data_IF_696302805380
#
_entry.id   IF_696302805380
#
_cell.length_a   1.000
_cell.length_b   1.000
_cell.length_c   1.000
_cell.angle_alpha   90.00
_cell.angle_beta   90.00
_cell.angle_gamma   90.00
#
_symmetry.space_group_name_H-M   'P 1'
#
loop_
_entity.id
_entity.type
_entity.pdbx_description
1 polymer ?
#
# COMPACT_ATOMS: atom_id res chain seq x y z
N UNK A 1 5.39 -3.35 5.43
CA UNK A 1 5.27 -2.08 4.34
C UNK A 1 6.13 -2.33 3.30
N UNK A 2 7.84 -2.08 3.33
CA UNK A 2 8.91 -2.16 2.61
C UNK A 2 8.96 -3.79 1.85
N UNK A 3 8.69 -4.61 2.43
CA UNK A 3 8.59 -6.24 2.30
C UNK A 3 7.50 -5.67 0.67
N UNK A 4 6.92 -5.01 0.37
CA UNK A 4 6.44 -5.42 -0.97
C UNK A 4 6.79 -4.24 -1.80
N UNK A 5 7.81 -3.85 -1.73
CA UNK A 5 8.11 -2.47 -2.48
C UNK A 5 8.54 -2.96 -3.77
N UNK A 6 8.12 -2.07 -4.91
CA UNK A 6 8.13 -2.41 -6.67
C UNK A 6 9.50 -2.84 -6.83
N UNK A 7 10.79 -2.11 -6.22
CA UNK A 7 11.85 -2.45 -6.23
C UNK A 7 12.73 -2.60 -4.97
N UNK A 8 13.57 -3.26 -5.24
CA UNK A 8 14.72 -3.86 -4.36
C UNK A 8 16.05 -2.51 -3.74
N UNK A 9 15.88 -1.86 -4.39
CA UNK A 9 16.76 -0.48 -4.01
C UNK A 9 16.36 -0.21 -2.82
N UNK A 10 15.55 -0.03 -1.96
CA UNK A 10 15.52 0.15 -0.48
C UNK A 10 16.47 -0.26 0.55
N UNK A 11 16.93 -2.04 -0.13
CA UNK A 11 17.32 -2.68 0.33
C UNK A 11 19.09 -2.18 1.08
N UNK A 12 19.48 -1.32 -0.28
CA UNK A 12 20.65 -0.82 -0.12
C UNK A 12 20.34 0.13 0.41
N UNK A 13 19.72 1.20 0.28
CA UNK A 13 19.35 2.69 1.20
C UNK A 13 19.40 2.08 2.72
N UNK A 14 18.73 1.05 3.29
CA UNK A 14 18.81 1.01 4.37
C UNK A 14 19.85 0.28 5.22
N UNK A 15 20.43 -0.68 4.49
CA UNK A 15 21.90 -1.05 4.23
C UNK A 15 23.12 -0.02 4.58
N UNK A 16 23.29 0.94 3.34
CA UNK A 16 23.89 1.93 3.65
C UNK A 16 23.62 2.95 4.95
N UNK A 17 22.22 3.32 5.35
CA UNK A 17 21.95 3.83 6.59
C UNK A 17 22.20 3.45 8.00
N UNK A 18 22.15 1.77 7.70
CA UNK A 18 22.30 1.23 8.73
C UNK A 18 23.88 1.18 8.96
N UNK A 19 24.88 1.41 7.85
CA UNK A 19 26.25 0.71 8.10
C UNK A 19 26.75 2.20 8.84
N UNK A 20 26.13 3.49 8.02
CA UNK A 20 26.51 4.82 8.71
C UNK A 20 26.16 5.46 9.92
N UNK A 21 24.86 4.88 10.67
CA UNK A 21 24.50 5.38 11.78
C UNK A 21 24.38 4.35 13.22
N UNK A 22 24.22 3.34 12.83
CA UNK A 22 24.51 2.16 14.06
C UNK A 22 25.35 2.44 15.17
N UNK A 23 25.35 2.63 15.94
CA UNK A 23 25.76 2.94 17.62
C UNK A 23 26.70 1.50 17.56
N UNK A 24 27.68 1.58 18.71
CA UNK A 24 28.76 1.13 19.10
C UNK A 24 28.22 -0.65 19.59
N UNK A 25 27.14 -0.82 19.47
CA UNK A 25 26.57 -1.99 20.25
C UNK A 25 25.15 -2.32 18.83
N UNK A 26 25.28 -1.66 17.55
CA UNK A 26 24.72 -2.20 16.35
C UNK A 26 23.44 -1.75 16.24
N UNK A 27 23.14 -0.65 17.21
CA UNK A 27 21.45 -0.35 16.63
C UNK A 27 21.31 0.83 16.31
N UNK A 28 20.21 1.52 16.07
CA UNK A 28 19.64 2.89 15.22
C UNK A 28 19.34 3.28 16.60
N UNK A 29 18.83 4.46 16.13
CA UNK A 29 18.55 6.13 16.59
C UNK A 29 16.73 5.28 15.74
N UNK A 30 16.01 4.86 16.69
CA UNK A 30 14.70 4.40 16.20
C UNK A 30 13.77 4.98 15.34
N UNK A 31 13.43 6.84 15.91
CA UNK A 31 12.82 7.51 15.58
C UNK A 31 13.55 8.51 13.77
N UNK A 32 14.90 8.46 14.46
CA UNK A 32 15.21 8.97 13.30
C UNK A 32 15.37 7.51 12.04
N UNK A 33 15.67 6.70 12.30
CA UNK A 33 14.92 5.88 11.27
C UNK A 33 14.05 5.42 10.74
N UNK A 34 13.16 5.49 11.85
CA UNK A 34 11.32 5.38 11.75
C UNK A 34 11.07 6.24 10.26
N UNK A 35 11.57 7.68 10.79
CA UNK A 35 11.31 8.79 9.77
C UNK A 35 12.00 8.97 8.21
N UNK A 36 13.55 8.35 8.30
CA UNK A 36 13.65 7.18 7.40
C UNK A 36 13.13 6.79 6.70
N UNK A 37 12.57 5.57 6.95
CA UNK A 37 11.97 4.07 6.24
C UNK A 37 10.47 4.80 6.04
N UNK A 38 10.07 6.11 6.09
CA UNK A 38 8.74 6.43 5.97
C UNK A 38 8.89 7.35 4.65
N UNK A 39 10.34 8.11 4.76
CA UNK A 39 10.23 8.89 3.72
C UNK A 39 10.85 8.42 2.26
N UNK A 40 11.71 7.01 2.34
CA UNK A 40 11.68 6.34 1.07
C UNK A 40 10.84 5.14 0.96
N UNK A 41 10.08 4.92 1.57
CA UNK A 41 9.07 4.73 1.20
C UNK A 41 8.15 5.30 0.38
N UNK A 42 7.94 6.49 0.79
CA UNK A 42 7.07 7.40 -0.25
C UNK A 42 7.50 7.64 -1.46
N UNK A 43 8.90 7.79 -0.98
CA UNK A 43 9.85 8.42 -2.67
C UNK A 43 9.65 7.03 -3.59
N UNK A 44 10.08 5.95 -3.03
CA UNK A 44 10.11 4.82 -3.98
C UNK A 44 8.53 4.32 -4.70
N UNK A 45 7.45 4.84 -3.74
CA UNK A 45 6.03 4.30 -4.44
C UNK A 45 5.80 5.51 -5.95
N UNK A 46 6.33 6.85 -5.00
CA UNK A 46 6.01 7.72 -5.94
C UNK A 46 6.70 7.49 -7.48
N UNK A 47 7.98 6.91 -7.41
CA UNK A 47 8.61 6.94 -8.11
C UNK A 47 8.23 5.91 -9.10
N UNK A 48 8.25 4.87 -8.72
CA UNK A 48 7.53 3.89 -9.39
C UNK A 48 6.30 3.70 -10.36
N UNK A 49 5.51 4.95 -10.01
CA UNK A 49 4.32 5.02 -10.48
C UNK A 49 4.30 6.14 -11.82
N UNK A 50 5.59 7.46 -11.02
CA UNK A 50 5.56 8.45 -12.39
C UNK A 50 6.95 8.03 -13.25
N UNK A 51 7.84 7.06 -12.91
CA UNK A 51 8.80 6.97 -13.71
C UNK A 51 9.03 5.13 -13.80
N UNK A 52 8.36 4.50 -14.78
CA UNK A 52 8.56 3.38 -14.77
C UNK A 52 9.95 2.99 -15.48
N UNK A 53 10.40 1.68 -14.49
CA UNK A 53 11.64 1.44 -15.03
C UNK A 53 12.86 0.54 -14.08
N UNK A 54 13.31 -0.26 -14.40
CA UNK A 54 13.80 -0.89 -13.28
C UNK A 54 15.18 -0.52 -12.42
N UNK A 55 15.77 0.86 -13.56
CA UNK A 55 16.98 1.59 -13.43
C UNK A 55 16.34 2.57 -12.45
N UNK A 56 15.13 3.21 -12.98
CA UNK A 56 14.85 4.52 -12.94
C UNK A 56 15.27 4.81 -11.12
N UNK A 57 15.32 4.54 -9.97
CA UNK A 57 15.53 4.73 -8.61
C UNK A 57 16.92 5.24 -8.51
N UNK A 58 17.84 4.59 -9.70
CA UNK A 58 19.26 4.62 -9.38
C UNK A 58 20.22 5.90 -9.22
N UNK A 59 19.35 6.79 -10.23
CA UNK A 59 20.06 8.30 -10.32
C UNK A 59 19.30 9.20 -8.93
N UNK A 60 17.86 8.96 -8.47
CA UNK A 60 17.91 9.67 -7.41
C UNK A 60 18.82 9.05 -6.04
N UNK A 61 18.74 7.71 -5.95
CA UNK A 61 18.71 7.17 -4.92
C UNK A 61 20.39 6.91 -4.45
N UNK A 62 21.58 7.41 -5.21
CA UNK A 62 23.19 6.85 -5.13
C UNK A 62 23.30 8.11 -4.62
N UNK A 63 23.19 9.58 -4.72
CA UNK A 63 22.85 10.53 -4.04
C UNK A 63 22.49 10.90 -2.75
N UNK A 64 21.99 10.23 -2.70
CA UNK A 64 21.29 10.03 -1.27
C UNK A 64 21.77 8.89 -0.42
N UNK A 65 22.92 7.65 -0.79
CA UNK A 65 23.45 7.10 -0.33
C UNK A 65 24.96 7.81 0.28
N UNK A 66 25.49 8.95 -0.59
CA UNK A 66 26.39 9.43 -0.06
C UNK A 66 26.33 10.72 0.80
N UNK A 67 24.89 10.98 0.75
CA UNK A 67 24.73 11.86 1.81
C UNK A 67 24.59 10.95 3.39
N UNK A 68 24.27 10.58 3.38
CA UNK A 68 23.99 9.68 4.70
C UNK A 68 25.72 9.16 4.95
N UNK A 69 26.62 8.38 4.06
CA UNK A 69 27.89 8.10 4.71
C UNK A 69 28.53 9.96 4.81
N UNK A 70 28.20 10.72 4.46
CA UNK A 70 28.29 12.10 4.94
C UNK A 70 28.04 12.77 6.22
N UNK A 71 27.19 12.00 6.69
CA UNK A 71 26.52 12.31 7.74
C UNK A 71 25.14 13.17 7.77
N UNK A 72 24.80 13.71 6.32
CA UNK A 72 23.59 14.25 6.05
C UNK A 72 22.53 13.64 6.11
N UNK A 73 21.49 14.26 6.08
CA UNK A 73 20.11 13.57 6.23
C UNK A 73 19.52 13.60 4.63
N UNK A 74 18.88 12.73 4.34
CA UNK A 74 18.32 12.04 3.31
C UNK A 74 16.87 13.38 2.65
N UNK A 75 17.17 13.92 1.59
CA UNK A 75 16.00 15.07 1.37
C UNK A 75 15.73 14.85 -0.23
N UNK A 76 16.13 13.77 -0.86
CA UNK A 76 15.45 14.29 -1.88
C UNK A 76 15.75 15.42 -3.08
N UNK A 77 15.91 16.09 -2.28
CA UNK A 77 15.68 17.83 -2.95
C UNK A 77 15.78 18.38 -4.61
N UNK A 78 16.74 17.09 -5.04
CA UNK A 78 16.64 17.56 -6.82
C UNK A 78 15.75 16.94 -7.02
N UNK A 79 14.89 15.67 -6.48
CA UNK A 79 13.99 14.57 -6.95
C UNK A 79 12.02 14.98 -6.41
N UNK A 80 12.09 16.37 -5.50
CA UNK A 80 10.96 16.35 -5.24
C UNK A 80 9.85 16.23 -6.43
N UNK A 81 8.63 15.92 -6.05
CA UNK A 81 7.46 15.97 -7.22
C UNK A 81 6.83 17.45 -6.80
N UNK A 82 6.14 17.98 -8.09
CA UNK A 82 5.13 19.03 -8.42
C UNK A 82 3.90 18.02 -8.05
N UNK A 83 2.96 18.49 -7.35
CA UNK A 83 1.18 17.85 -6.86
C UNK A 83 0.60 17.45 -7.76
N UNK A 84 0.34 18.60 -8.68
CA UNK A 84 -0.39 18.74 -9.73
C UNK A 84 -0.30 17.43 -10.60
N UNK A 85 0.79 17.29 -10.75
CA UNK A 85 1.27 16.64 -12.13
C UNK A 85 1.28 14.81 -11.18
N UNK A 86 1.78 15.01 -10.39
CA UNK A 86 1.34 13.89 -9.16
C UNK A 86 -0.21 13.04 -9.23
N UNK A 87 -1.03 13.72 -8.82
CA UNK A 87 -2.03 13.97 -9.33
C UNK A 87 -3.14 13.36 -10.83
N UNK A 88 -2.66 14.51 -11.45
CA UNK A 88 -2.72 13.72 -13.07
C UNK A 88 -2.20 12.31 -13.10
N UNK A 89 -1.00 12.08 -12.87
CA UNK A 89 -0.28 10.65 -12.84
C UNK A 89 -1.29 9.65 -12.24
N UNK A 90 -1.07 9.55 -10.89
CA UNK A 90 -1.78 8.66 -10.41
C UNK A 90 -3.35 8.34 -10.60
N UNK A 91 -3.99 9.36 -10.82
CA UNK A 91 -5.69 9.37 -11.44
C UNK A 91 -6.04 8.71 -13.01
N UNK A 92 -4.38 8.71 -13.33
CA UNK A 92 -4.19 7.87 -14.63
C UNK A 92 -3.59 6.70 -14.87
N UNK A 93 -2.93 6.28 -13.88
CA UNK A 93 -2.52 4.75 -13.29
C UNK A 93 -3.63 3.68 -13.14
N UNK A 94 -3.18 2.61 -13.88
CA UNK A 94 -3.85 1.57 -13.60
C UNK A 94 -3.40 0.36 -12.52
N UNK A 95 -3.73 0.46 -11.40
CA UNK A 95 -3.18 -0.51 -10.38
C UNK A 95 -3.68 -1.96 -10.71
N UNK A 96 -3.54 -2.64 -11.46
CA UNK A 96 -3.57 -3.67 -11.53
C UNK A 96 -2.75 -4.77 -10.70
N UNK A 97 -3.36 -5.97 -10.87
CA UNK A 97 -3.06 -7.27 -9.85
C UNK A 97 -1.08 -7.37 -10.41
N UNK A 98 -0.46 -7.29 -11.77
CA UNK A 98 0.34 -7.58 -12.45
C UNK A 98 1.45 -6.62 -11.79
N UNK A 99 0.65 -5.23 -11.17
CA UNK A 99 1.98 -4.54 -11.22
C UNK A 99 1.98 -4.34 -9.62
N UNK A 100 3.86 -4.69 -9.42
CA UNK A 100 4.24 -4.70 -7.88
C UNK A 100 3.59 -3.34 -6.71
N UNK A 101 3.58 -2.17 -7.81
CA UNK A 101 3.47 -0.78 -6.78
C UNK A 101 1.82 -0.90 -6.24
N UNK A 102 0.77 -1.97 -6.97
CA UNK A 102 -0.71 -2.01 -6.51
C UNK A 102 -0.38 -3.04 -5.07
N UNK A 103 -0.04 -3.75 -4.58
CA UNK A 103 0.25 -4.69 -3.76
C UNK A 103 0.87 -3.35 -2.63
N UNK A 104 2.15 -2.97 -3.04
CA UNK A 104 2.67 -1.76 -2.34
C UNK A 104 2.08 -0.46 -1.56
N UNK A 105 0.70 -0.37 -2.52
CA UNK A 105 0.78 0.88 -2.06
C UNK A 105 -0.62 0.20 -1.38
N UNK A 106 -1.51 -0.49 -1.19
CA UNK A 106 -2.54 -1.87 -0.50
C UNK A 106 -1.48 -2.05 0.77
N UNK A 107 -0.80 -2.25 0.47
CA UNK A 107 0.16 -2.39 2.26
C UNK A 107 0.32 -1.35 2.84
N UNK A 108 1.16 0.05 1.97
CA UNK A 108 1.03 1.15 2.38
C UNK A 108 -0.30 1.42 3.68
N UNK A 109 -1.10 1.13 2.36
CA UNK A 109 -2.56 2.04 2.74
C UNK A 109 -2.71 0.99 3.97
N UNK A 110 -2.87 -0.43 4.36
CA UNK A 110 -3.31 -1.48 5.44
C UNK A 110 -2.98 -0.47 6.70
N UNK A 111 -1.47 -0.43 6.62
CA UNK A 111 -0.58 -0.18 7.71
C UNK A 111 -0.79 1.29 8.29
N UNK A 112 -0.39 2.39 7.43
CA UNK A 112 -0.89 4.03 7.36
C UNK A 112 -2.34 3.87 9.00
N UNK A 113 -3.33 2.94 8.91
CA UNK A 113 -3.94 3.11 9.73
C UNK A 113 -3.54 2.84 11.11
N UNK A 114 -3.75 3.43 12.12
CA UNK A 114 -3.36 2.94 12.98
C UNK A 114 -3.70 2.26 14.20
N UNK A 115 -5.13 1.50 13.83
CA UNK A 115 -5.32 0.63 14.41
C UNK A 115 -5.10 -0.55 13.91
N UNK A 116 -3.78 -0.63 12.31
CA UNK A 116 -3.91 -2.04 12.26
C UNK A 116 -2.67 -2.88 12.88
N UNK A 117 -3.01 -3.82 13.40
CA UNK A 117 -2.08 -4.87 14.07
C UNK A 117 -0.70 -4.99 13.05
N UNK A 118 0.13 -5.57 13.61
CA UNK A 118 1.42 -5.74 12.65
C UNK A 118 1.32 -7.61 12.50
N UNK A 119 1.33 -7.64 11.42
CA UNK A 119 1.07 -8.96 10.53
C UNK A 119 2.44 -9.53 10.95
N UNK A 120 2.59 -11.59 10.88
CA UNK A 120 3.53 -11.72 10.23
C UNK A 120 3.81 -11.40 8.77
N UNK A 121 5.37 -11.43 8.72
CA UNK A 121 6.23 -11.33 7.15
C UNK A 121 5.74 -12.49 6.25
N UNK A 122 5.54 -13.66 7.22
CA UNK A 122 5.25 -15.21 7.11
C UNK A 122 3.86 -15.00 6.45
N UNK A 123 3.15 -14.11 6.27
CA UNK A 123 1.56 -14.42 6.66
C UNK A 123 1.37 -13.72 4.91
N UNK A 124 1.24 -14.74 4.05
CA UNK A 124 1.00 -14.63 2.20
C UNK A 124 -0.96 -13.99 2.20
N UNK A 125 0.15 -12.66 1.68
CA UNK A 125 -1.46 -12.02 1.41
C UNK A 125 -1.77 -12.21 -0.20
N UNK A 126 -2.97 -11.81 -0.46
CA UNK A 126 -3.55 -12.17 -2.21
C UNK A 126 -4.18 -10.07 -2.28
N UNK A 127 -4.73 -9.88 -3.21
CA UNK A 127 -5.28 -8.88 -3.80
C UNK A 127 -6.86 -8.87 -3.86
N UNK A 128 -7.65 -8.99 -2.85
CA UNK A 128 -8.83 -8.96 -2.36
C UNK A 128 -9.38 -7.67 -3.30
N UNK A 129 -10.72 -8.32 -4.45
CA UNK A 129 -11.21 -7.61 -4.91
C UNK A 129 -12.97 -7.54 -3.76
N UNK A 130 -13.05 -6.28 -3.32
CA UNK A 130 -14.06 -6.29 -2.35
C UNK A 130 -15.55 -6.42 -3.21
N UNK A 131 -15.77 -5.27 -4.11
CA UNK A 131 -16.30 -5.69 -5.20
C UNK A 131 -15.79 -6.58 -5.86
N UNK A 132 -16.62 -8.11 -5.82
CA UNK A 132 -16.11 -9.00 -6.77
C UNK A 132 -16.13 -8.95 -8.39
N UNK A 133 -15.36 -8.91 -8.95
CA UNK A 133 -15.28 -9.25 -10.83
C UNK A 133 -16.22 -10.26 -11.35
N UNK A 134 -16.67 -11.01 -10.70
CA UNK A 134 -17.89 -11.91 -11.01
C UNK A 134 -19.38 -11.50 -10.47
N UNK A 135 -19.11 -10.58 -9.74
CA UNK A 135 -20.45 -9.71 -9.66
C UNK A 135 -20.69 -8.53 -11.31
N UNK A 136 -19.85 -8.19 -11.58
CA UNK A 136 -20.03 -7.14 -13.03
C UNK A 136 -19.92 -8.10 -13.84
N UNK A 137 -19.86 -9.10 -14.09
CA UNK A 137 -20.04 -9.91 -15.15
C UNK A 137 -21.59 -10.58 -15.60
N UNK A 138 -22.12 -10.92 -14.22
CA UNK A 138 -23.76 -10.91 -13.89
C UNK A 138 -24.43 -10.25 -13.56
N UNK A 139 -23.98 -8.71 -12.82
CA UNK A 139 -24.97 -7.77 -12.46
C UNK A 139 -24.92 -6.74 -13.70
N UNK A 140 -23.76 -6.53 -14.31
CA UNK A 140 -23.16 -5.34 -15.01
C UNK A 140 -23.56 -4.10 -14.35
N UNK A 141 -23.44 -3.90 -13.13
CA UNK A 141 -23.87 -2.55 -12.01
C UNK A 141 -22.82 -1.30 -11.85
N UNK A 142 -21.91 -1.63 -12.29
CA UNK A 142 -20.97 -1.03 -12.20
C UNK A 142 -20.74 0.07 -13.38
N UNK A 143 -20.98 1.15 -13.66
CA UNK A 143 -21.25 2.23 -14.48
C UNK A 143 -20.08 2.44 -15.09
N UNK A 144 -18.90 2.74 -14.45
CA UNK A 144 -17.68 2.96 -14.94
C UNK A 144 -17.04 1.05 -14.57
N UNK A 145 -16.75 0.73 -15.33
CA UNK A 145 -16.32 -0.75 -15.42
C UNK A 145 -14.59 -0.76 -14.83
N UNK A 146 -13.47 0.54 -14.89
CA UNK A 146 -12.42 0.66 -14.75
C UNK A 146 -12.13 0.85 -13.77
N UNK A 147 -13.44 1.14 -12.80
CA UNK A 147 -13.46 0.87 -10.77
C UNK A 147 -13.28 -0.82 -9.93
N UNK A 148 -13.50 -1.62 -11.24
CA UNK A 148 -12.85 -2.53 -11.00
C UNK A 148 -11.28 -3.21 -10.36
N UNK A 149 -10.89 -2.55 -11.79
CA UNK A 149 -9.03 -2.81 -11.24
C UNK A 149 -8.70 -1.34 -10.74
N UNK A 150 -9.72 -0.42 -9.91
CA UNK A 150 -9.12 0.93 -8.74
C UNK A 150 -8.44 -0.01 -7.51
N UNK A 151 -7.85 1.00 -7.46
CA UNK A 151 -7.12 1.13 -6.21
C UNK A 151 -8.21 0.63 -4.96
N UNK A 152 -9.04 1.75 -4.94
CA UNK A 152 -10.34 1.99 -3.98
C UNK A 152 -11.25 0.37 -4.11
N UNK A 153 -11.15 -0.30 -5.03
CA UNK A 153 -11.78 -2.18 -5.04
C UNK A 153 -10.83 -2.83 -4.30
N UNK A 154 -9.64 -2.30 -4.33
CA UNK A 154 -8.49 -3.66 -3.66
C UNK A 154 -8.38 -3.86 -2.34
N UNK A 155 -7.76 -4.80 -1.56
CA UNK A 155 -7.34 -4.61 -0.69
C UNK A 155 -6.65 -6.13 -0.34
N UNK A 156 -5.33 -5.96 0.55
CA UNK A 156 -4.84 -7.05 1.04
C UNK A 156 -5.67 -8.02 1.97
N UNK A 157 -5.61 -9.52 1.53
CA UNK A 157 -6.26 -10.18 2.01
C UNK A 157 -5.16 -11.35 2.52
N UNK A 158 -5.52 -12.25 3.54
CA UNK A 158 -4.34 -13.50 3.50
C UNK A 158 -5.25 -14.52 2.35
N UNK A 159 -4.40 -15.29 2.28
CA UNK A 159 -4.55 -16.14 1.27
C UNK A 159 -5.86 -17.07 1.19
N UNK A 160 -5.83 -17.83 2.64
CA UNK A 160 -6.94 -18.44 3.05
C UNK A 160 -8.15 -18.00 2.95
N UNK A 161 -8.33 -16.90 3.11
CA UNK A 161 -9.49 -16.22 3.57
C UNK A 161 -10.03 -15.90 2.31
N UNK A 162 -8.71 -15.31 1.40
CA UNK A 162 -9.37 -14.88 -0.24
C UNK A 162 -9.57 -15.95 -1.20
N UNK A 163 -9.21 -17.20 -1.28
CA UNK A 163 -9.83 -18.36 -1.72
C UNK A 163 -11.35 -18.72 -1.02
N UNK A 164 -11.58 -18.02 0.14
CA UNK A 164 -13.04 -18.89 0.36
C UNK A 164 -13.56 -17.30 -0.15
N UNK A 165 -13.67 -15.92 -0.13
CA UNK A 165 -14.34 -15.10 0.14
C UNK A 165 -14.53 -14.63 -1.24
N UNK A 166 -13.58 -14.68 -2.11
CA UNK A 166 -13.00 -13.47 -3.38
C UNK A 166 -14.45 -13.47 -4.52
N UNK A 167 -15.28 -14.33 -4.81
CA UNK A 167 -16.26 -14.37 -5.97
C UNK A 167 -17.55 -14.17 -5.44
N UNK A 168 -17.59 -14.18 -4.28
CA UNK A 168 -18.99 -13.77 -2.70
C UNK A 168 -18.89 -12.66 -3.41
N UNK A 169 -20.59 -12.31 -3.28
CA UNK A 169 -21.34 -10.37 -2.63
C UNK A 169 -20.62 -10.69 -1.66
N UNK A 170 -20.40 -8.35 -1.72
CA UNK A 170 -19.49 -8.62 -0.68
C UNK A 170 -20.67 -8.54 0.91
N UNK A 171 -21.93 -9.00 0.95
CA UNK A 171 -22.72 -9.48 2.38
C UNK A 171 -22.33 -10.81 2.99
N UNK A 172 -22.34 -11.41 1.31
CA UNK A 172 -21.14 -13.21 1.60
C UNK A 172 -20.06 -12.94 2.58
N UNK A 173 -19.22 -12.19 1.79
CA UNK A 173 -17.72 -11.67 2.21
C UNK A 173 -17.59 -11.46 3.50
N UNK A 174 -18.28 -10.72 4.23
CA UNK A 174 -18.67 -10.24 5.78
C UNK A 174 -17.89 -11.83 6.19
N UNK A 175 -18.55 -12.51 6.36
CA UNK A 175 -18.74 -13.87 6.91
C UNK A 175 -17.24 -14.45 7.31
N UNK A 176 -16.29 -14.40 5.97
CA UNK A 176 -15.19 -14.91 6.13
C UNK A 176 -14.39 -13.78 6.24
N UNK A 177 -14.61 -12.73 6.32
CA UNK A 177 -13.83 -11.60 6.67
C UNK A 177 -13.90 -11.31 8.30
N UNK A 178 -14.87 -11.65 9.56
CA UNK A 178 -15.01 -11.78 10.66
C UNK A 178 -14.88 -12.97 11.17
N UNK A 179 -14.13 -14.35 10.01
CA UNK A 179 -14.14 -15.12 10.37
C UNK A 179 -15.19 -16.06 11.25
N UNK A 180 -15.72 -17.55 11.01
CA UNK A 180 -17.16 -18.44 11.33
C UNK A 180 -16.24 -19.93 11.58
N UNK A 181 -17.71 -20.21 12.42
CA UNK A 181 -17.09 -21.88 12.72
C UNK A 181 -18.05 -22.67 11.61
N UNK A 182 -17.35 -23.92 10.70
CA UNK A 182 -18.59 -24.40 9.73
C UNK A 182 -19.52 -25.62 10.92
N UNK A 183 -19.84 -26.11 9.90
CA UNK A 183 -20.71 -27.69 10.32
C UNK A 183 -20.06 -28.70 11.29
N UNK A 184 -18.55 -28.38 10.87
CA UNK A 184 -18.04 -30.17 11.67
C UNK A 184 -17.15 -28.83 12.89
N UNK A 185 -17.64 -27.93 13.37
CA UNK A 185 -17.71 -27.29 14.92
C UNK A 185 -15.82 -26.63 14.39
N UNK A 186 -15.32 -26.33 13.43
CA UNK A 186 -13.92 -26.01 13.28
C UNK A 186 -14.07 -24.33 12.98
N UNK A 187 -13.29 -24.14 13.89
CA UNK A 187 -13.04 -22.36 13.89
C UNK A 187 -12.22 -22.42 12.46
N UNK A 188 -12.75 -21.09 11.98
CA UNK A 188 -11.84 -20.50 10.41
C UNK A 188 -12.04 -19.37 10.89
N UNK A 189 -10.88 -18.73 11.21
CA UNK A 189 -9.99 -17.61 11.04
C UNK A 189 -10.82 -16.22 10.27
N UNK A 190 -11.22 -15.35 10.94
CA UNK A 190 -11.30 -14.43 9.97
C UNK A 190 -9.91 -13.23 9.66
N UNK A 191 -10.06 -12.34 8.86
CA UNK A 191 -8.35 -11.24 8.85
C UNK A 191 -8.39 -10.62 9.62
N UNK A 192 -6.76 -10.10 9.54
CA UNK A 192 -6.43 -9.54 10.63
C UNK A 192 -6.19 -7.99 9.77
N UNK A 193 -6.99 -7.47 8.51
CA UNK A 193 -6.73 -6.53 8.10
C UNK A 193 -7.60 -5.86 8.64
N UNK A 194 -7.72 -4.76 9.15
CA UNK A 194 -8.68 -3.91 10.12
C UNK A 194 -9.68 -3.01 9.52
N UNK A 195 -8.84 -2.61 8.14
CA UNK A 195 -10.24 -2.03 7.35
C UNK A 195 -11.42 -3.07 6.83
N UNK A 196 -11.30 -4.04 6.32
CA UNK A 196 -12.08 -5.05 6.33
C UNK A 196 -13.06 -5.66 7.14
N UNK A 197 -12.29 -5.39 8.40
CA UNK A 197 -13.12 -6.00 9.71
C UNK A 197 -14.46 -4.69 10.07
N UNK A 198 -13.73 -3.52 9.48
CA UNK A 198 -14.42 -2.24 9.78
C UNK A 198 -15.59 -1.79 8.74
N UNK A 199 -15.40 -2.75 7.51
CA UNK A 199 -16.28 -2.50 6.74
C UNK A 199 -17.12 -3.73 6.88
N UNK A 200 -16.95 -5.02 7.42
CA UNK A 200 -17.83 -6.19 7.27
C UNK A 200 -18.70 -5.65 9.13
N UNK A 201 -17.95 -4.77 9.76
CA UNK A 201 -19.11 -4.48 10.85
C UNK A 201 -20.48 -2.85 10.48
N UNK A 202 -19.48 -2.70 9.54
CA UNK A 202 -20.82 -1.08 9.16
C UNK A 202 -21.22 -0.90 7.90
N UNK A 203 -20.64 -1.52 6.88
CA UNK A 203 -21.53 -1.77 5.60
C UNK A 203 -22.57 -3.41 5.29
N UNK A 204 -23.09 -3.06 4.72
CA UNK A 204 -24.21 -4.16 4.23
C UNK A 204 -23.83 -4.96 2.61
N UNK A 205 -23.27 -3.87 1.95
CA UNK A 205 -22.96 -3.70 0.84
C UNK A 205 -21.97 -3.08 0.21
N UNK A 206 -21.31 -3.19 -0.73
CA UNK A 206 -19.81 -2.36 -1.21
C UNK A 206 -20.12 -2.14 -2.79
N UNK A 207 -20.36 -1.24 -3.11
CA UNK A 207 -20.71 -0.41 -4.24
C UNK A 207 -20.04 0.43 -5.19
N UNK A 208 -20.93 1.20 -6.37
CA UNK A 208 -19.52 2.06 -6.93
C UNK A 208 -19.00 3.27 -6.54
N UNK A 209 -19.75 3.90 -5.32
CA UNK A 209 -19.35 5.31 -4.75
C UNK A 209 -18.70 4.86 -3.65
N UNK A 210 -18.85 3.74 -3.09
CA UNK A 210 -17.71 3.18 -2.31
C UNK A 210 -16.02 2.94 -2.77
N UNK A 211 -15.79 2.58 -3.68
CA UNK A 211 -14.66 2.22 -4.71
C UNK A 211 -14.85 3.22 -4.94
N UNK A 212 -15.22 4.84 -5.57
CA UNK A 212 -15.08 5.97 -5.83
C UNK A 212 -14.16 6.61 -4.45
N UNK A 213 -14.88 6.50 -3.66
CA UNK A 213 -14.80 7.28 -2.40
C UNK A 213 -13.70 6.97 -1.64
N UNK A 214 -13.63 5.50 -1.64
CA UNK A 214 -12.02 5.19 -1.28
C UNK A 214 -10.60 5.39 -1.87
N UNK A 215 -11.37 4.93 -3.46
CA UNK A 215 -10.30 5.49 -4.00
C UNK A 215 -9.23 6.51 -4.04
N UNK A 216 -10.31 8.04 -3.69
CA UNK A 216 -10.08 9.24 -3.59
C UNK A 216 -9.28 9.39 -1.94
N UNK A 217 -9.80 8.63 -1.02
CA UNK A 217 -9.36 8.61 0.50
C UNK A 217 -7.78 8.15 0.22
N UNK A 218 -7.28 7.15 -0.27
CA UNK A 218 -6.45 6.59 -0.36
C UNK A 218 -5.37 7.34 -0.97
N UNK A 219 -5.83 7.59 -2.09
CA UNK A 219 -4.56 9.10 -3.20
C UNK A 219 -4.12 10.28 -2.15
N UNK A 220 -5.33 11.16 -2.06
CA UNK A 220 -5.19 12.16 -0.53
C UNK A 220 -4.66 11.77 0.23
N UNK A 221 -4.49 10.84 0.81
CA UNK A 221 -3.86 10.36 2.35
C UNK A 221 -2.18 10.13 1.65
N UNK A 222 -2.11 9.59 0.86
CA UNK A 222 -0.86 9.33 0.18
C UNK A 222 -0.11 10.35 -0.13
N UNK A 223 -1.02 11.45 -0.73
CA UNK A 223 -0.23 12.85 -1.17
C UNK A 223 0.10 13.36 -0.01
N UNK A 224 -0.80 13.56 0.68
CA UNK A 224 -0.28 14.75 2.38
C UNK A 224 0.71 13.81 2.86
N UNK A 225 0.65 12.26 3.41
CA UNK A 225 1.54 12.28 3.52
C UNK A 225 3.02 11.98 2.80
N UNK A 226 3.05 12.26 1.58
CA UNK A 226 4.63 12.44 0.82
C UNK A 226 4.74 14.33 1.04
N UNK A 227 4.08 15.14 1.54
CA UNK A 227 3.69 16.48 1.96
C UNK A 227 4.57 16.56 3.74
N UNK A 228 3.81 15.56 4.26
CA UNK A 228 4.75 15.31 5.30
C UNK A 228 6.00 15.11 5.53
N UNK A 229 6.30 14.26 4.82
CA UNK A 229 7.67 13.56 4.48
C UNK A 229 8.69 14.78 3.59
N UNK A 230 8.21 15.71 3.04
CA UNK A 230 8.97 16.96 2.56
C UNK A 230 9.25 16.12 1.33
N UNK A 231 8.53 15.53 0.54
CA UNK A 231 8.54 15.12 -0.77
C UNK A 231 7.92 15.75 -2.02
N UNK A 232 7.02 16.60 -1.72
CA UNK A 232 6.66 17.51 -2.29
C UNK A 232 7.28 18.96 -2.69
N UNK A 233 7.46 19.51 -4.06
CA UNK A 233 8.13 20.95 -4.00
C UNK A 233 7.21 21.55 -3.08
N UNK A 234 7.81 22.80 -2.58
CA UNK A 234 7.33 24.15 -2.38
C UNK A 234 6.82 24.76 -3.31
N UNK A 235 6.19 25.73 -3.29
CA UNK A 235 5.75 26.75 -4.12
C UNK A 235 6.68 27.69 -3.78
#
# INVERSE_FOLDING_TARGET
>A
VLNYAPNGMWTYLVSVYFMANKDIDGKLDDEKFYHFLNKITGFIWTYAVTRPGVNALRSPVYPEMVKIIEGKQVTFSEYKFNIDDLRSTFNNFKFNNGRPITRAMLAWWAFYHQDQKLLSLETVFELEHIFAKNRQIKEKSLMNTKLLEALGNKALLEKKINIRASDYRFSDKKRYYVGYENARKQKKEGTQIQELLNFASTKNDFIEDDIVARDNKILESFFRYLGEYGLIKED
#
